data_IF_738108388501
#
_entry.id   IF_738108388501
#
_cell.length_a   1.000
_cell.length_b   1.000
_cell.length_c   1.000
_cell.angle_alpha   90.00
_cell.angle_beta   90.00
_cell.angle_gamma   90.00
#
_symmetry.space_group_name_H-M   'P 1'
#
loop_
_entity.id
_entity.type
_entity.pdbx_description
1 polymer ?
#
# COMPACT_ATOMS: atom_id res chain seq x y z
N UNK A 1 -25.66 1.98 8.27
CA UNK A 1 -25.48 2.72 9.27
C UNK A 1 -24.23 2.47 9.71
N UNK A 2 -23.18 3.99 9.52
CA UNK A 2 -21.85 4.37 9.33
C UNK A 2 -20.59 3.41 10.28
N UNK A 3 -19.49 3.35 10.09
CA UNK A 3 -18.45 2.59 11.08
C UNK A 3 -18.41 3.48 12.47
N UNK A 4 -18.32 2.38 13.17
CA UNK A 4 -18.19 3.30 14.96
C UNK A 4 -16.65 3.71 14.83
N UNK A 5 -16.17 2.88 14.33
CA UNK A 5 -14.51 3.94 13.93
C UNK A 5 -13.87 3.77 12.40
N UNK A 6 -13.64 5.20 12.06
CA UNK A 6 -13.23 5.37 11.15
C UNK A 6 -11.60 4.66 10.10
N UNK A 7 -11.69 4.00 9.29
CA UNK A 7 -10.72 3.81 8.90
C UNK A 7 -9.23 4.59 8.79
N UNK A 8 -8.38 3.78 9.90
CA UNK A 8 -6.66 4.81 10.29
C UNK A 8 -6.08 5.47 8.97
N UNK A 9 -6.34 6.12 8.04
CA UNK A 9 -6.07 6.13 6.85
C UNK A 9 -4.48 6.91 7.14
N UNK A 10 -4.11 7.68 7.94
CA UNK A 10 -3.27 8.29 8.45
C UNK A 10 -2.00 7.12 8.94
N UNK A 11 -2.83 6.45 9.78
CA UNK A 11 -1.44 5.85 10.13
C UNK A 11 -1.53 4.54 9.28
N UNK A 12 -1.94 3.99 8.60
CA UNK A 12 -1.71 3.30 7.20
C UNK A 12 -0.86 4.15 6.33
N UNK A 13 -1.02 5.19 6.25
CA UNK A 13 0.23 5.98 5.39
C UNK A 13 1.62 5.79 5.71
N UNK A 14 1.53 5.72 7.15
CA UNK A 14 3.23 5.69 8.15
C UNK A 14 3.56 4.28 7.57
N UNK A 15 2.95 3.40 8.22
CA UNK A 15 3.22 1.78 7.71
C UNK A 15 3.36 1.58 6.29
N UNK A 16 2.80 2.36 5.17
CA UNK A 16 3.32 2.30 3.79
C UNK A 16 4.87 3.01 3.95
N UNK A 17 5.17 4.32 4.50
CA UNK A 17 6.36 4.54 4.11
C UNK A 17 7.41 3.97 5.05
N UNK A 18 7.28 3.25 6.23
CA UNK A 18 7.96 2.80 6.96
C UNK A 18 8.76 1.34 6.06
N UNK A 19 7.59 0.37 5.89
CA UNK A 19 7.92 -0.69 4.92
C UNK A 19 8.49 -0.85 3.81
N UNK A 20 8.13 0.32 2.88
CA UNK A 20 8.65 0.39 1.93
C UNK A 20 10.14 0.88 1.83
N UNK A 21 10.41 1.91 2.88
CA UNK A 21 11.63 2.61 3.16
C UNK A 21 12.76 1.37 3.44
N UNK A 22 12.09 0.43 4.39
CA UNK A 22 12.98 -0.53 5.29
C UNK A 22 13.99 -1.93 4.54
N UNK A 23 12.30 -1.68 3.21
CA UNK A 23 12.25 -2.46 2.69
C UNK A 23 13.07 -2.86 1.15
N UNK A 24 12.65 -1.11 0.89
CA UNK A 24 13.39 -1.30 -0.19
C UNK A 24 14.91 0.35 -0.32
N UNK A 25 14.98 0.96 0.86
CA UNK A 25 16.47 1.45 0.76
C UNK A 25 17.75 1.21 0.20
N UNK A 26 18.40 0.02 0.40
CA UNK A 26 19.44 -0.18 -0.57
C UNK A 26 19.07 -1.18 -1.17
N UNK A 27 17.96 -1.15 -1.69
CA UNK A 27 17.36 -2.83 -2.87
C UNK A 27 17.64 -2.10 -3.98
N UNK A 28 19.25 -2.92 -5.11
CA UNK A 28 18.45 -2.54 -6.41
C UNK A 28 17.72 -3.08 -7.23
N UNK A 29 17.05 -2.70 -8.61
CA UNK A 29 15.91 -3.26 -9.09
C UNK A 29 16.50 -4.37 -9.41
N UNK A 30 15.80 -5.74 -9.36
CA UNK A 30 16.33 -7.06 -9.79
C UNK A 30 14.45 -7.55 -10.13
N UNK A 31 14.85 -8.03 -11.33
CA UNK A 31 13.20 -8.49 -11.66
C UNK A 31 12.48 -9.85 -10.91
N UNK A 32 13.30 -10.85 -10.77
CA UNK A 32 12.63 -11.88 -9.91
C UNK A 32 12.61 -11.67 -8.25
N UNK A 33 13.59 -10.98 -7.96
CA UNK A 33 14.05 -10.30 -6.86
C UNK A 33 12.33 -9.29 -6.52
N UNK A 34 12.45 -8.59 -7.15
CA UNK A 34 11.52 -7.23 -6.97
C UNK A 34 10.23 -7.98 -6.72
N UNK A 35 9.39 -9.09 -8.06
CA UNK A 35 8.53 -10.15 -7.88
C UNK A 35 8.08 -10.48 -6.58
N UNK A 36 9.08 -11.45 -5.87
CA UNK A 36 9.25 -11.43 -3.97
C UNK A 36 8.67 -10.61 -3.54
N UNK A 37 9.91 -9.47 -3.20
CA UNK A 37 9.55 -8.18 -2.46
C UNK A 37 8.26 -7.79 -2.61
N UNK A 38 7.94 -7.46 -3.72
CA UNK A 38 6.43 -6.95 -3.69
C UNK A 38 5.07 -7.52 -3.30
N UNK A 39 5.14 -9.05 -2.89
CA UNK A 39 4.33 -9.94 -2.57
C UNK A 39 4.91 -9.64 -0.81
N UNK A 40 6.01 -9.98 -0.48
CA UNK A 40 6.35 -9.74 0.81
C UNK A 40 5.54 -8.28 1.12
N UNK A 41 5.95 -7.37 0.66
CA UNK A 41 5.61 -5.83 1.02
C UNK A 41 4.01 -6.37 1.46
N UNK A 42 3.30 -6.48 0.78
CA UNK A 42 1.94 -6.37 0.61
C UNK A 42 1.57 -7.26 1.90
N UNK A 43 2.28 -8.65 1.73
CA UNK A 43 1.71 -9.32 3.36
C UNK A 43 2.33 -8.43 4.57
N UNK A 44 3.00 -8.10 4.36
CA UNK A 44 3.70 -7.27 5.90
C UNK A 44 2.79 -6.08 6.23
N UNK A 45 2.53 -5.02 4.66
CA UNK A 45 1.84 -4.05 5.32
C UNK A 45 -0.19 -4.46 5.64
N UNK A 46 -0.53 -5.61 5.41
CA UNK A 46 -1.42 -5.99 5.39
C UNK A 46 -1.76 -6.57 6.93
N UNK A 47 -0.47 -7.30 7.43
CA UNK A 47 -0.36 -8.07 9.15
C UNK A 47 -0.34 -6.48 9.87
N UNK A 48 0.59 -5.56 9.65
CA UNK A 48 0.54 -4.54 10.80
C UNK A 48 -0.61 -3.36 10.53
N UNK A 49 -1.14 -3.10 9.37
CA UNK A 49 -2.76 -2.43 8.94
C UNK A 49 -3.90 -3.46 10.04
N UNK A 50 -3.87 -4.45 9.95
CA UNK A 50 -4.94 -5.84 10.84
C UNK A 50 -4.81 -5.42 11.96
N UNK A 51 -3.50 -5.11 12.51
CA UNK A 51 -2.69 -4.98 14.02
C UNK A 51 -3.63 -3.47 14.73
N UNK A 52 -3.52 -2.88 13.40
CA UNK A 52 -4.40 -1.65 13.95
C UNK A 52 -5.99 -1.91 14.56
N UNK A 53 -5.93 -2.58 14.68
CA UNK A 53 -7.45 -3.64 15.27
C UNK A 53 -9.04 -2.51 14.25
N UNK A 54 -8.45 -2.92 12.72
CA UNK A 54 -9.77 -2.14 12.32
C UNK A 54 -10.88 -3.21 12.09
N UNK A 55 -11.90 -2.68 12.79
CA UNK A 55 -12.79 -3.70 12.85
C UNK A 55 -13.83 -3.66 11.99
N UNK A 56 -14.55 -4.53 10.91
CA UNK A 56 -14.93 -4.59 9.76
C UNK A 56 -14.89 -3.57 8.64
N UNK A 57 -13.44 -4.02 8.60
CA UNK A 57 -12.82 -3.36 7.45
C UNK A 57 -12.58 -4.80 6.23
N UNK A 58 -12.98 -4.78 5.34
CA UNK A 58 -11.78 -5.71 4.21
C UNK A 58 -10.67 -5.29 3.80
N UNK A 59 -9.67 -5.80 3.98
CA UNK A 59 -8.50 -4.73 3.61
C UNK A 59 -7.83 -5.53 2.13
N UNK A 60 -7.68 -4.56 1.27
CA UNK A 60 -7.13 -5.14 0.04
C UNK A 60 -5.52 -4.02 -0.08
N UNK A 61 -4.35 -4.54 -0.36
CA UNK A 61 -2.82 -4.35 -0.61
C UNK A 61 -2.56 -4.39 -2.04
N UNK A 62 -2.12 -3.55 -2.39
CA UNK A 62 -1.57 -3.60 -4.19
C UNK A 62 -0.37 -3.03 -4.36
N UNK A 63 0.96 -3.24 -4.56
CA UNK A 63 2.24 -2.91 -4.44
C UNK A 63 2.70 -3.50 -5.87
N UNK A 64 3.45 -2.30 -6.39
CA UNK A 64 3.86 -1.89 -7.29
C UNK A 64 5.23 -1.66 -7.16
N UNK A 65 6.26 -2.69 -8.40
CA UNK A 65 7.38 -2.14 -8.21
C UNK A 65 8.61 -1.99 -9.58
N UNK A 66 8.51 -0.82 -10.09
CA UNK A 66 9.72 -0.78 -11.36
C UNK A 66 10.87 -0.23 -11.31
N UNK A 67 11.65 -0.48 -12.53
CA UNK A 67 12.88 -0.31 -12.61
C UNK A 67 12.86 1.58 -13.11
N UNK A 68 13.87 2.31 -12.45
CA UNK A 68 14.12 3.62 -12.19
C UNK A 68 14.66 3.77 -14.02
N UNK A 69 14.54 4.23 -14.39
CA UNK A 69 14.67 4.84 -15.78
C UNK A 69 14.26 6.10 -16.62
N UNK A 70 14.75 6.08 -17.90
CA UNK A 70 14.31 7.18 -18.50
C UNK A 70 12.47 6.67 -18.87
N UNK A 71 11.90 6.52 -18.67
CA UNK A 71 10.56 6.42 -19.01
C UNK A 71 9.39 7.13 -18.11
N UNK A 72 8.06 7.42 -18.29
CA UNK A 72 7.39 7.60 -17.79
C UNK A 72 6.38 6.74 -17.10
N UNK A 73 5.67 6.74 -16.21
CA UNK A 73 4.57 5.75 -15.84
C UNK A 73 3.77 7.00 -14.48
N UNK A 74 2.11 6.55 -15.28
CA UNK A 74 1.28 6.88 -14.67
C UNK A 74 0.34 5.92 -14.01
N UNK A 75 0.12 5.93 -12.53
CA UNK A 75 -0.74 4.83 -11.68
C UNK A 75 -1.86 5.38 -11.03
N UNK A 76 -3.20 5.06 -11.83
CA UNK A 76 -4.32 5.44 -11.39
C UNK A 76 -5.34 4.55 -10.83
N UNK A 77 -5.80 4.54 -9.72
CA UNK A 77 -7.57 3.90 -9.24
C UNK A 77 -8.54 4.63 -9.36
N UNK A 78 -9.66 3.73 -9.57
CA UNK A 78 -10.90 4.31 -9.69
C UNK A 78 -11.93 2.87 -8.74
N UNK A 79 -12.74 3.77 -7.65
CA UNK A 79 -13.37 2.89 -6.97
C UNK A 79 -14.71 2.91 -6.83
N UNK A 80 -16.05 1.70 -6.68
CA UNK A 80 -17.45 1.83 -6.29
C UNK A 80 -17.55 1.89 -5.26
N UNK A 81 -17.90 2.79 -4.44
CA UNK A 81 -17.73 2.15 -3.15
C UNK A 81 -18.58 3.41 -2.47
N UNK A 82 -18.83 3.58 -1.08
CA UNK A 82 -19.39 4.67 -0.27
C UNK A 82 -18.38 5.40 0.42
N UNK A 83 -18.25 6.58 -0.20
CA UNK A 83 -17.11 7.76 0.26
C UNK A 83 -17.68 8.24 2.27
N UNK A 84 -18.76 8.01 2.34
CA UNK A 84 -18.43 8.09 4.45
C UNK A 84 -17.77 6.45 4.93
N UNK A 85 -17.55 5.72 4.49
CA UNK A 85 -17.10 4.63 5.07
C UNK A 85 -15.81 3.83 4.53
N UNK A 86 -15.82 4.15 3.46
CA UNK A 86 -14.62 3.76 2.71
C UNK A 86 -13.60 4.32 1.96
N UNK A 87 -12.23 4.06 2.41
CA UNK A 87 -11.56 4.62 1.43
C UNK A 87 -9.89 4.20 1.78
N UNK A 88 -8.92 4.99 0.97
CA UNK A 88 -7.64 4.36 0.96
C UNK A 88 -6.37 4.90 1.20
N UNK A 89 -5.50 4.64 1.29
CA UNK A 89 -4.51 5.25 1.41
C UNK A 89 -2.93 4.51 0.77
N UNK A 90 -2.32 5.59 0.54
CA UNK A 90 -1.39 5.28 -1.35
C UNK A 90 0.39 5.83 -0.05
N UNK A 91 1.21 5.13 -0.80
CA UNK A 91 2.73 5.96 -0.99
C UNK A 91 3.59 5.58 -1.58
N UNK A 92 4.46 6.49 -2.17
CA UNK A 92 5.13 6.59 -3.06
C UNK A 92 6.80 6.38 -2.67
N UNK A 93 7.71 5.37 -3.14
CA UNK A 93 9.10 5.00 -2.44
C UNK A 93 9.79 5.48 -3.73
N UNK A 94 11.48 6.01 -3.98
CA UNK A 94 11.92 5.30 -4.91
C UNK A 94 12.84 5.56 -4.03
N UNK A 95 14.04 4.79 -4.91
CA UNK A 95 15.59 5.23 -4.50
C UNK A 95 16.49 5.26 -6.01
N UNK A 96 17.95 5.09 -5.84
CA UNK A 96 18.39 5.60 -7.52
C UNK A 96 18.14 3.93 -8.36
N UNK A 97 17.49 3.21 -8.23
CA UNK A 97 17.67 1.94 -9.18
C UNK A 97 15.82 1.45 -9.39
N UNK A 98 15.20 1.78 -8.44
CA UNK A 98 13.90 1.77 -8.44
C UNK A 98 12.47 2.47 -8.14
N UNK A 99 11.18 2.34 -8.67
CA UNK A 99 10.04 2.71 -7.94
C UNK A 99 9.38 2.30 -7.05
N UNK A 100 8.60 2.05 -5.77
CA UNK A 100 6.93 1.35 -5.32
C UNK A 100 6.17 2.39 -5.03
N UNK A 101 4.75 1.85 -5.11
CA UNK A 101 4.13 2.36 -5.28
C UNK A 101 2.92 1.56 -4.69
N UNK A 102 2.62 1.71 -2.98
CA UNK A 102 1.79 0.49 -2.59
C UNK A 102 0.76 1.58 -1.90
N UNK A 103 -0.84 0.80 -2.27
CA UNK A 103 -1.56 1.23 -1.98
C UNK A 103 -2.60 0.46 -0.93
N UNK A 104 -3.37 1.02 0.07
CA UNK A 104 -4.15 -0.01 0.72
C UNK A 104 -5.77 0.63 1.05
N UNK A 105 -6.33 -0.41 0.73
CA UNK A 105 -8.37 0.15 0.33
C UNK A 105 -8.39 -0.61 1.69
N UNK A 106 -9.26 0.42 2.15
CA UNK A 106 -10.50 -0.72 3.66
C UNK A 106 -11.88 -0.04 2.90
N UNK A 107 -12.49 -1.38 2.91
CA UNK A 107 -13.95 -1.76 2.43
C UNK A 107 -14.81 -2.07 3.25
N UNK A 108 -15.67 -1.17 4.08
CA UNK A 108 -16.19 -1.47 5.69
C UNK A 108 -17.31 -2.40 4.75
N UNK A 109 -17.78 -3.11 5.77
CA UNK A 109 -18.45 -4.74 5.81
C UNK A 109 -19.89 -4.29 6.66
N UNK A 110 -20.61 -3.88 6.44
CA UNK A 110 -22.06 -3.70 6.75
C UNK A 110 -22.29 -5.05 7.64
#
# INVERSE_FOLDING_TARGET
>A
AGPAERFPAAAVREILRDVLGSSLREQRYEPARCREVAKDIAEVVKARVKDLVVPRYKIVVVTHIGQLGEQSLQIGSRCLWDPGSDTFSSYVFQNTSLFAVASVYGVYFE
#
